data_IF_561409123607
#
_entry.id   IF_561409123607
#
_cell.length_a   1.000
_cell.length_b   1.000
_cell.length_c   1.000
_cell.angle_alpha   90.00
_cell.angle_beta   90.00
_cell.angle_gamma   90.00
#
_symmetry.space_group_name_H-M   'P 1'
#
loop_
_entity.id
_entity.type
_entity.pdbx_description
1 polymer ?
#
# COMPACT_ATOMS: atom_id res chain seq x y z
N UNK A 1 -3.08 -10.68 -0.72
CA UNK A 1 -4.34 -9.15 0.12
C UNK A 1 -3.33 -9.01 0.94
N UNK A 2 -3.41 -7.66 1.10
CA UNK A 2 -2.62 -7.25 2.78
C UNK A 2 -2.97 -5.61 2.64
N UNK A 3 -2.72 -5.18 4.16
CA UNK A 3 -3.43 -3.50 3.98
C UNK A 3 -1.94 -2.62 4.98
N UNK A 4 -1.99 -1.21 4.77
CA UNK A 4 -1.15 -0.69 4.88
C UNK A 4 -1.85 0.36 6.14
N UNK A 5 -1.70 0.86 7.21
CA UNK A 5 -2.16 2.01 8.01
C UNK A 5 -1.19 3.39 7.53
N UNK A 6 -1.75 4.49 7.52
CA UNK A 6 -1.34 5.75 7.63
C UNK A 6 -1.77 6.35 8.77
N UNK A 7 -1.01 7.12 9.23
CA UNK A 7 -1.35 7.64 10.64
C UNK A 7 -2.24 8.75 10.55
N UNK A 8 -3.21 9.61 11.13
CA UNK A 8 -3.68 10.85 11.35
C UNK A 8 -2.72 11.72 12.30
N UNK A 9 -1.70 11.79 12.69
CA UNK A 9 -0.44 12.66 13.04
C UNK A 9 -0.04 13.25 11.73
N UNK A 10 0.02 12.50 10.21
CA UNK A 10 0.44 13.16 9.48
C UNK A 10 -1.04 14.38 9.21
N UNK A 11 -0.22 15.97 8.18
CA UNK A 11 -1.53 16.34 7.72
C UNK A 11 -2.13 15.97 7.16
N UNK A 12 -3.22 17.23 6.54
CA UNK A 12 -3.92 16.80 5.33
C UNK A 12 -3.05 16.61 3.98
N UNK A 13 -2.66 18.01 3.93
CA UNK A 13 -1.14 17.75 2.94
C UNK A 13 -0.29 16.60 2.71
N UNK A 14 0.27 16.06 3.92
CA UNK A 14 0.73 14.93 3.78
C UNK A 14 0.36 13.75 3.19
N UNK A 15 -0.78 13.61 3.92
CA UNK A 15 -1.91 12.61 3.39
C UNK A 15 -2.49 12.54 2.23
N UNK A 16 -2.35 13.56 1.77
CA UNK A 16 -3.25 13.71 0.20
C UNK A 16 -1.54 13.58 -0.84
N UNK A 17 -0.40 13.94 -0.35
CA UNK A 17 0.65 13.69 -1.11
C UNK A 17 1.12 12.26 -1.07
N UNK A 18 0.69 11.58 -0.01
CA UNK A 18 1.19 9.86 -0.28
C UNK A 18 -0.36 9.43 -0.90
N UNK A 19 -1.22 9.54 -0.82
CA UNK A 19 -2.34 8.86 -1.40
C UNK A 19 -2.21 9.02 -2.87
N UNK A 20 -2.24 10.59 -3.76
CA UNK A 20 -1.94 10.85 -4.75
C UNK A 20 -1.07 10.46 -5.92
N UNK A 21 0.11 10.43 -4.91
CA UNK A 21 1.78 9.72 -5.68
C UNK A 21 1.21 8.02 -5.44
N UNK A 22 0.65 7.40 -4.87
CA UNK A 22 0.16 5.77 -4.74
C UNK A 22 -1.14 5.61 -6.07
N UNK A 23 -1.99 6.51 -6.18
CA UNK A 23 -3.15 6.34 -7.25
C UNK A 23 -2.57 6.89 -8.41
N UNK A 24 -1.13 7.55 -8.59
CA UNK A 24 -1.08 7.73 -9.93
C UNK A 24 0.01 6.84 -10.18
N UNK A 25 1.07 5.80 -9.49
CA UNK A 25 1.66 4.87 -10.05
C UNK A 25 1.57 3.83 -9.34
N UNK A 26 1.02 3.46 -8.72
CA UNK A 26 0.92 2.21 -7.79
C UNK A 26 -0.77 1.92 -7.69
N UNK A 27 -1.50 2.25 -8.39
CA UNK A 27 -3.30 2.08 -8.27
C UNK A 27 -3.78 0.97 -9.32
N UNK A 28 -4.32 0.12 -8.98
CA UNK A 28 -5.28 -0.74 -10.09
C UNK A 28 -6.97 -0.36 -9.82
N UNK A 29 -6.80 0.27 -10.97
CA UNK A 29 -8.24 1.70 -11.33
C UNK A 29 -9.24 0.06 -11.19
N UNK A 30 -8.99 -0.90 -12.21
CA UNK A 30 -9.60 -2.15 -12.41
C UNK A 30 -9.77 -3.13 -11.49
N UNK A 31 -9.83 -3.50 -10.60
CA UNK A 31 -9.86 -4.16 -9.28
C UNK A 31 -10.75 -2.90 -8.21
N UNK A 32 -10.07 -1.53 -7.99
CA UNK A 32 -10.42 -0.68 -7.55
C UNK A 32 -12.20 -0.53 -7.51
N UNK A 33 -12.46 -0.43 -9.18
CA UNK A 33 -13.75 -0.08 -9.32
C UNK A 33 -14.65 -1.07 -8.39
N UNK A 34 -14.61 -2.18 -7.95
CA UNK A 34 -15.72 -3.05 -7.19
C UNK A 34 -15.25 -3.00 -5.61
N UNK A 35 -14.18 -2.07 -5.35
CA UNK A 35 -14.34 -2.13 -3.71
C UNK A 35 -14.72 -0.68 -3.49
N UNK A 36 -15.58 -0.48 -2.52
CA UNK A 36 -16.26 0.89 -1.93
C UNK A 36 -15.62 0.80 -0.48
N UNK A 37 -14.64 1.47 -0.37
CA UNK A 37 -14.99 1.72 0.76
C UNK A 37 -15.74 2.71 1.87
N UNK A 38 -15.67 2.16 2.85
CA UNK A 38 -17.11 3.21 3.49
C UNK A 38 -16.50 4.17 3.89
N UNK A 39 -15.47 4.53 4.07
CA UNK A 39 -15.17 6.62 4.23
C UNK A 39 -13.97 6.43 3.69
N UNK A 40 -14.34 6.45 2.25
CA UNK A 40 -13.04 7.10 1.46
C UNK A 40 -12.40 7.98 1.69
N UNK A 41 -11.15 7.95 1.57
CA UNK A 41 -10.16 9.24 2.09
C UNK A 41 -10.60 10.68 0.70
N UNK A 42 -10.59 11.54 0.82
CA UNK A 42 -10.74 12.32 -0.01
C UNK A 42 -9.29 12.97 -0.42
N UNK A 43 -8.77 12.61 -1.28
CA UNK A 43 -7.75 14.08 -1.53
C UNK A 43 -7.86 15.30 -1.74
N UNK A 44 -7.52 16.11 -0.95
CA UNK A 44 -7.56 17.73 -0.83
C UNK A 44 -5.80 18.55 -1.45
N UNK A 45 -5.78 18.12 -2.89
CA UNK A 45 -4.58 19.08 -3.60
C UNK A 45 -4.87 19.74 -4.77
N UNK A 46 -4.75 20.93 -5.16
CA UNK A 46 -4.80 21.76 -6.20
C UNK A 46 -3.90 21.09 -7.14
N UNK A 47 -4.97 21.46 -8.72
CA UNK A 47 -4.04 21.10 -9.61
C UNK A 47 -2.54 21.31 -9.83
N UNK A 48 -2.47 23.13 -9.12
CA UNK A 48 -1.53 23.41 -9.54
C UNK A 48 -0.07 22.55 -8.45
N UNK A 49 -0.45 22.52 -7.37
CA UNK A 49 0.29 21.62 -6.53
C UNK A 49 0.29 20.49 -7.25
N UNK A 50 -0.27 19.42 -7.44
CA UNK A 50 -0.42 18.15 -8.16
C UNK A 50 0.94 18.29 -9.20
N UNK A 51 0.96 19.59 -10.06
CA UNK A 51 1.59 19.69 -11.49
C UNK A 51 3.21 19.96 -10.71
N UNK A 52 3.18 20.70 -9.41
CA UNK A 52 4.50 21.01 -8.75
C UNK A 52 5.37 20.27 -8.21
N UNK A 53 4.84 18.89 -7.50
CA UNK A 53 5.30 17.73 -6.74
C UNK A 53 5.63 16.43 -7.47
N UNK A 54 4.92 16.50 -8.77
CA UNK A 54 4.76 15.36 -9.25
C UNK A 54 4.99 15.37 -10.61
N UNK A 55 5.26 16.65 -11.26
CA UNK A 55 6.23 16.46 -12.18
C UNK A 55 7.74 16.11 -12.55
N UNK A 56 8.27 16.18 -11.49
CA UNK A 56 9.85 15.31 -11.62
C UNK A 56 9.77 14.39 -10.66
N UNK A 57 8.84 13.56 -9.71
CA UNK A 57 9.30 12.43 -9.01
C UNK A 57 9.30 11.31 -9.73
N UNK A 58 8.41 11.27 -11.06
CA UNK A 58 8.92 9.70 -11.80
C UNK A 58 8.32 8.51 -10.90
N UNK A 59 7.58 8.45 -10.09
CA UNK A 59 7.43 7.22 -9.55
C UNK A 59 8.28 6.93 -8.32
N UNK A 60 9.27 7.68 -8.14
CA UNK A 60 10.48 7.63 -7.18
C UNK A 60 10.22 7.88 -5.92
N UNK A 61 10.09 6.38 -5.23
CA UNK A 61 9.44 6.46 -3.59
C UNK A 61 10.73 7.23 -3.01
N UNK A 62 12.04 7.31 -2.89
CA UNK A 62 12.63 7.74 -2.31
C UNK A 62 12.42 9.31 -2.40
N UNK A 63 11.93 10.20 -3.59
CA UNK A 63 11.96 11.23 -3.38
C UNK A 63 10.74 12.17 -3.06
N UNK A 64 9.37 10.87 -2.75
CA UNK A 64 8.35 11.25 -1.87
C UNK A 64 8.76 11.21 -0.12
N UNK A 65 10.00 10.30 0.07
CA UNK A 65 10.09 10.10 0.97
C UNK A 65 10.72 11.00 1.71
N UNK A 66 11.51 11.66 0.45
CA UNK A 66 12.26 13.24 0.98
C UNK A 66 11.58 14.24 1.39
N UNK A 67 10.43 14.05 0.48
CA UNK A 67 9.58 15.71 0.30
C UNK A 67 8.60 14.93 1.81
N UNK A 68 7.90 14.18 1.91
CA UNK A 68 7.08 13.57 3.70
C UNK A 68 8.32 14.46 4.79
N UNK A 69 9.66 14.16 4.90
CA UNK A 69 10.45 14.00 5.68
C UNK A 69 10.65 15.37 6.10
N UNK A 70 10.69 16.17 4.79
CA UNK A 70 10.85 17.56 5.09
C UNK A 70 9.33 18.62 5.63
N UNK A 71 8.31 17.62 5.02
CA UNK A 71 7.29 18.47 5.31
C UNK A 71 6.98 18.30 7.08
N UNK A 72 6.98 16.83 7.76
CA UNK A 72 7.05 16.53 8.40
C UNK A 72 7.90 15.77 9.36
N UNK A 73 8.35 16.98 9.97
CA UNK A 73 10.37 16.36 10.40
C UNK A 73 10.26 14.98 11.42
N UNK A 74 9.60 14.93 12.28
CA UNK A 74 8.88 14.07 13.28
C UNK A 74 8.47 12.53 12.73
N UNK A 75 8.06 12.30 11.67
CA UNK A 75 7.39 11.71 10.89
C UNK A 75 7.85 10.98 9.93
N UNK A 76 7.83 9.87 9.15
CA UNK A 76 7.90 8.91 8.29
C UNK A 76 7.39 8.49 7.47
N UNK A 77 7.38 8.57 6.08
CA UNK A 77 6.43 7.46 5.20
C UNK A 77 6.61 5.80 5.72
N UNK A 78 5.41 5.35 5.92
CA UNK A 78 5.07 4.20 6.82
C UNK A 78 6.42 3.10 5.76
N UNK A 79 6.98 1.91 6.50
CA UNK A 79 7.90 1.28 6.09
C UNK A 79 7.26 0.23 5.15
N UNK A 80 6.36 -0.17 5.55
CA UNK A 80 5.55 -0.91 5.13
C UNK A 80 4.84 -0.69 3.70
N UNK A 81 4.67 0.86 3.49
CA UNK A 81 4.54 0.86 2.09
C UNK A 81 5.59 1.00 1.10
N UNK A 82 6.86 1.43 1.15
CA UNK A 82 7.81 1.22 0.77
C UNK A 82 8.51 0.00 0.44
N UNK A 83 8.33 -1.21 1.51
CA UNK A 83 8.28 -3.02 1.26
C UNK A 83 7.58 -2.96 0.28
N UNK A 84 5.93 -2.93 0.16
CA UNK A 84 4.96 -3.49 -0.46
C UNK A 84 5.27 -3.41 -1.97
N UNK A 85 5.81 -1.47 -2.31
CA UNK A 85 5.55 -0.85 -3.47
C UNK A 85 7.01 -1.61 -4.55
N UNK A 86 8.04 -1.83 -3.30
CA UNK A 86 9.21 -2.81 -3.98
C UNK A 86 8.71 -4.11 -4.54
N UNK A 87 7.84 -4.38 -3.81
CA UNK A 87 7.36 -6.00 -4.33
C UNK A 87 6.28 -5.79 -5.34
N UNK A 88 6.40 -4.70 -6.10
CA UNK A 88 5.20 -4.46 -6.53
C UNK A 88 3.95 -4.38 -6.62
N UNK A 89 3.52 -4.35 -5.32
CA UNK A 89 1.90 -4.31 -4.92
C UNK A 89 0.86 -3.11 -5.40
N UNK A 90 -0.03 -3.65 -5.77
CA UNK A 90 -1.20 -2.99 -5.86
C UNK A 90 -1.82 -1.95 -5.31
N UNK A 91 -2.29 -0.48 -4.85
CA UNK A 91 -3.46 -0.59 -4.76
C UNK A 91 -4.47 -0.10 -4.66
N UNK A 92 -5.50 -0.87 -3.91
CA UNK A 92 -7.01 -0.52 -4.41
C UNK A 92 -8.11 -0.08 -4.02
N UNK A 93 -8.21 0.78 -2.39
CA UNK A 93 -8.71 1.42 -1.77
C UNK A 93 -7.93 2.36 -0.51
N UNK A 94 -8.75 3.38 -0.41
CA UNK A 94 -8.04 4.33 1.22
C UNK A 94 -9.44 4.74 1.98
N UNK A 95 -9.59 4.02 3.07
CA UNK A 95 -10.15 4.42 3.95
C UNK A 95 -9.96 5.16 5.43
N UNK A 96 -10.42 6.05 6.23
CA UNK A 96 -10.75 6.41 6.84
C UNK A 96 -11.33 5.66 8.20
N UNK A 97 -10.96 5.07 8.71
CA UNK A 97 -11.22 4.35 10.19
C UNK A 97 -11.88 5.12 11.22
N UNK A 98 -12.52 5.77 11.87
CA UNK A 98 -12.86 6.29 12.64
C UNK A 98 -12.11 5.58 13.90
N UNK A 99 -12.65 4.42 14.03
CA UNK A 99 -12.54 3.65 15.27
C UNK A 99 -11.12 3.59 15.54
N UNK A 100 -10.21 4.07 14.81
CA UNK A 100 -8.47 4.10 14.93
C UNK A 100 -8.37 5.06 14.91
N UNK A 101 -8.55 6.37 15.64
CA UNK A 101 -8.08 7.78 15.17
C UNK A 101 -7.91 8.32 14.12
N UNK A 102 -9.28 7.94 13.04
CA UNK A 102 -9.18 8.31 11.54
C UNK A 102 -8.16 8.15 10.80
N UNK A 103 -7.00 6.94 11.34
CA UNK A 103 -6.15 6.48 10.19
C UNK A 103 -6.22 6.16 9.01
N UNK A 104 -5.52 5.94 8.02
CA UNK A 104 -5.94 5.72 6.68
C UNK A 104 -5.54 4.35 6.74
N UNK A 105 -6.31 3.48 6.27
CA UNK A 105 -6.22 1.67 5.67
C UNK A 105 -6.34 1.93 4.26
N UNK A 106 -5.05 1.46 3.70
CA UNK A 106 -4.80 1.55 2.52
C UNK A 106 -4.45 -0.02 1.87
N UNK A 107 -5.64 -0.75 1.63
CA UNK A 107 -6.02 -1.96 1.11
C UNK A 107 -4.94 -2.09 -0.67
N UNK A 108 -4.43 -3.29 -0.16
CA UNK A 108 -3.58 -3.23 -1.52
C UNK A 108 -3.30 -5.07 -1.56
N UNK A 109 -2.62 -5.30 -3.20
CA UNK A 109 -2.77 -6.55 -3.80
C UNK A 109 -1.30 -7.33 -4.14
N UNK A 110 -0.89 -8.33 -4.16
CA UNK A 110 0.91 -8.44 -5.16
C UNK A 110 0.37 -10.03 -5.52
N UNK A 111 0.36 -9.76 -6.76
CA UNK A 111 0.26 -10.95 -7.57
C UNK A 111 1.86 -11.83 -7.55
N UNK A 112 1.70 -12.57 -7.44
CA UNK A 112 2.74 -13.42 -7.02
C UNK A 112 3.39 -13.32 -8.70
N UNK A 113 2.99 -13.71 -9.41
CA UNK A 113 3.70 -13.84 -10.84
C UNK A 113 4.31 -11.89 -11.12
N UNK A 114 3.99 -11.34 -10.33
CA UNK A 114 5.08 -9.82 -10.69
C UNK A 114 5.71 -9.63 -9.42
N UNK A 115 5.86 -10.40 -8.18
CA UNK A 115 6.95 -10.48 -7.68
C UNK A 115 8.20 -10.48 -8.14
N UNK A 116 10.13 -9.85 -7.25
CA UNK A 116 10.63 -10.07 -7.94
C UNK A 116 10.84 -11.09 -7.98
N UNK A 117 12.26 -11.79 -9.04
CA UNK A 117 12.66 -12.91 -8.89
C UNK A 117 13.25 -13.27 -7.67
N UNK A 118 14.29 -12.98 -6.87
CA UNK A 118 14.36 -12.68 -5.48
C UNK A 118 13.80 -13.13 -4.43
N UNK A 119 12.05 -12.46 -4.46
CA UNK A 119 11.25 -12.94 -3.39
C UNK A 119 9.80 -13.84 -4.15
N UNK A 120 10.28 -14.56 -4.86
CA UNK A 120 8.92 -15.43 -5.92
C UNK A 120 9.58 -16.36 -5.06
N UNK A 121 10.70 -17.02 -5.24
CA UNK A 121 11.07 -18.53 -4.65
C UNK A 121 11.30 -18.75 -3.26
N UNK A 122 11.20 -17.91 -2.33
CA UNK A 122 11.02 -17.84 -0.60
C UNK A 122 9.31 -18.13 -0.52
N UNK A 123 8.91 -17.20 -1.29
CA UNK A 123 7.06 -17.48 -1.25
C UNK A 123 7.04 -18.57 -1.27
N UNK A 124 7.43 -19.00 -2.62
CA UNK A 124 6.66 -19.87 -3.31
C UNK A 124 7.02 -21.39 -2.17
N UNK A 125 8.06 -21.31 -1.57
CA UNK A 125 8.82 -22.44 -0.43
C UNK A 125 7.68 -22.16 0.75
N UNK A 126 7.41 -21.42 1.00
CA UNK A 126 6.53 -20.97 2.57
C UNK A 126 4.92 -21.40 2.09
N UNK A 127 4.46 -21.05 0.45
CA UNK A 127 3.15 -21.52 -0.05
C UNK A 127 2.97 -23.13 0.25
N UNK A 128 4.40 -23.87 -0.55
CA UNK A 128 4.24 -24.79 -0.73
C UNK A 128 4.32 -25.95 0.65
N UNK A 129 4.85 -26.09 1.66
CA UNK A 129 5.54 -25.98 2.73
C UNK A 129 4.08 -25.91 3.74
N UNK A 130 3.22 -24.72 3.83
CA UNK A 130 1.74 -24.32 4.21
C UNK A 130 0.87 -25.72 3.93
N UNK A 131 0.68 -25.31 2.88
CA UNK A 131 -0.22 -26.42 2.01
C UNK A 131 0.10 -28.15 2.31
N UNK A 132 1.28 -28.58 2.15
CA UNK A 132 1.93 -29.84 2.97
C UNK A 132 1.42 -29.78 4.27
N UNK A 133 1.22 -29.23 5.14
CA UNK A 133 1.23 -29.31 6.36
C UNK A 133 -0.67 -29.15 6.42
N UNK A 134 -1.11 -28.53 5.89
CA UNK A 134 -2.84 -28.92 6.00
C UNK A 134 -2.85 -29.93 5.10
N UNK A 135 -2.45 -30.76 3.98
CA UNK A 135 -2.72 -31.81 3.44
C UNK A 135 -2.45 -33.11 4.43
N UNK A 136 -1.01 -32.97 5.28
CA UNK A 136 -0.90 -34.00 6.30
C UNK A 136 -2.29 -33.95 7.68
N UNK A 137 -2.28 -32.69 8.11
CA UNK A 137 -3.29 -32.61 8.91
C UNK A 137 -4.87 -33.21 8.55
N UNK A 138 -4.86 -32.79 6.83
CA UNK A 138 -6.74 -33.94 6.53
C UNK A 138 -6.68 -35.39 6.87
N UNK A 139 -5.22 -35.97 6.31
CA UNK A 139 -5.00 -37.01 6.08
C UNK A 139 -5.53 -37.72 7.75
N UNK A 140 -4.80 -36.72 8.60
CA UNK A 140 -4.52 -37.59 9.95
C UNK A 140 -5.87 -37.55 10.80
N UNK A 141 -6.69 -36.50 10.13
CA UNK A 141 -8.18 -36.13 10.74
C UNK A 141 -9.13 -37.29 10.17
N UNK A 142 -9.23 -37.88 9.49
CA UNK A 142 -9.18 -38.45 8.66
C UNK A 142 -9.07 -40.80 8.86
N UNK A 143 -8.59 -40.45 9.95
CA UNK A 143 -8.02 -41.82 10.46
C UNK A 143 -8.70 -41.74 11.58
#
# INVERSE_FOLDING_TARGET
>A
MGGVSISNKFSEFSKSLMIEFMRSHYYDSAVAQYIHPKNEFKVVMKERDKALFFEDMNADLNKLDKIIDDLEPELRLPVLIKKYIKQNAKMIAFNVDPNFNDAIDGLMYIRISDLPEDTIKPVLEELSDFFKAQTEKKSADNQ
#
